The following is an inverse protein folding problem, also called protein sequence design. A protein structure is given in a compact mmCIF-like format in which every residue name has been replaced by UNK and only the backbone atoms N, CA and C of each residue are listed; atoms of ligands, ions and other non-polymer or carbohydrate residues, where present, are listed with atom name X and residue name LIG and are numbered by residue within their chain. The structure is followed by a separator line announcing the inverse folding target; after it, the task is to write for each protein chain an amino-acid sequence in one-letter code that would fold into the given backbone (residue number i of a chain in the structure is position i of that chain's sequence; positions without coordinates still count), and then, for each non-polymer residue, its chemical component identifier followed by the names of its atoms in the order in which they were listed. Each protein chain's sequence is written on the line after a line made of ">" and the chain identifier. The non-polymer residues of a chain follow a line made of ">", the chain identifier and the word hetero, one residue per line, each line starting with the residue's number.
data_IF_536005546906
#
_entry.id   IF_536005546906
#
_cell.length_a   1.000
_cell.length_b   1.000
_cell.length_c   1.000
_cell.angle_alpha   90.00
_cell.angle_beta   90.00
_cell.angle_gamma   90.00
#
_symmetry.space_group_name_H-M   'P 1'
#
loop_
_entity.id
_entity.type
_entity.pdbx_description
1 polymer ?
#
# COMPACT_ATOMS: atom_id res chain seq x y z
N UNK A 1 15.25 12.19 -69.94
CA UNK A 1 15.41 12.87 -68.61
C UNK A 1 14.83 13.99 -68.56
N UNK A 2 14.02 13.69 -67.22
CA UNK A 2 14.89 13.41 -65.85
C UNK A 2 13.87 13.29 -64.89
N UNK A 3 14.52 12.25 -64.19
CA UNK A 3 13.64 11.51 -63.15
C UNK A 3 13.41 12.32 -61.93
N UNK A 4 12.45 12.60 -61.31
CA UNK A 4 12.14 12.70 -59.97
C UNK A 4 12.32 12.39 -58.41
N UNK A 5 13.51 12.43 -58.11
CA UNK A 5 14.20 11.89 -56.80
C UNK A 5 12.63 11.74 -55.45
N UNK A 6 12.54 10.44 -55.03
CA UNK A 6 12.11 10.29 -53.94
C UNK A 6 12.90 10.96 -52.68
N UNK A 7 12.63 12.27 -51.98
CA UNK A 7 12.53 12.40 -50.48
C UNK A 7 12.27 11.78 -49.45
N UNK A 8 12.98 10.46 -49.33
CA UNK A 8 12.63 9.52 -47.88
C UNK A 8 13.59 10.00 -46.91
N UNK A 9 12.51 11.03 -46.10
CA UNK A 9 12.78 11.23 -45.02
C UNK A 9 12.58 9.84 -43.91
N UNK A 10 14.36 9.75 -43.42
CA UNK A 10 14.11 8.33 -42.60
C UNK A 10 14.29 9.28 -41.61
N UNK A 11 13.31 8.91 -40.36
CA UNK A 11 13.05 8.98 -39.37
C UNK A 11 13.77 7.83 -38.35
N UNK A 12 15.09 8.43 -38.30
CA UNK A 12 15.80 7.45 -37.47
C UNK A 12 15.63 7.52 -36.20
N UNK A 13 14.27 6.35 -35.88
CA UNK A 13 13.95 6.03 -34.34
C UNK A 13 15.36 5.25 -34.17
N UNK A 14 16.02 5.80 -33.07
CA UNK A 14 17.24 5.40 -32.35
C UNK A 14 16.75 4.12 -31.57
N UNK A 15 17.28 3.15 -32.00
CA UNK A 15 16.93 1.93 -31.06
C UNK A 15 17.43 1.71 -29.89
N UNK A 16 17.10 1.51 -29.24
CA UNK A 16 17.81 1.74 -27.36
C UNK A 16 18.31 0.34 -27.24
N UNK A 17 19.63 0.56 -26.88
CA UNK A 17 20.19 -1.15 -27.05
C UNK A 17 19.80 -2.26 -25.96
N UNK A 18 19.70 -3.36 -25.74
CA UNK A 18 19.38 -4.54 -25.24
C UNK A 18 19.87 -4.23 -23.42
N UNK A 19 21.21 -3.67 -23.79
CA UNK A 19 21.85 -3.49 -22.58
C UNK A 19 21.21 -2.28 -21.75
N UNK A 20 21.12 -1.77 -22.76
CA UNK A 20 20.64 -0.43 -21.51
C UNK A 20 19.28 -0.50 -21.16
N UNK A 21 18.29 -1.45 -21.46
CA UNK A 21 16.91 -1.89 -21.03
C UNK A 21 17.27 -2.29 -19.50
N UNK A 22 18.37 -3.08 -19.42
CA UNK A 22 18.44 -4.14 -18.06
C UNK A 22 19.43 -2.77 -17.29
N UNK A 23 20.28 -1.83 -17.21
CA UNK A 23 20.55 -0.99 -16.73
C UNK A 23 20.20 -0.50 -15.17
N UNK A 24 20.59 -0.89 -13.58
CA UNK A 24 19.55 -0.94 -13.10
C UNK A 24 19.49 0.71 -13.24
N UNK A 25 17.89 1.48 -13.13
CA UNK A 25 17.03 2.75 -13.15
C UNK A 25 18.44 3.34 -12.62
N UNK A 26 19.29 4.79 -12.86
CA UNK A 26 20.28 5.34 -12.67
C UNK A 26 19.14 6.15 -11.17
N UNK A 27 18.56 5.57 -10.69
CA UNK A 27 17.26 6.54 -9.51
C UNK A 27 17.05 5.09 -8.32
N UNK A 28 17.58 4.42 -8.48
CA UNK A 28 17.59 2.74 -7.27
C UNK A 28 17.89 3.46 -5.83
N UNK A 29 17.28 3.29 -5.03
CA UNK A 29 16.90 3.63 -3.54
C UNK A 29 18.85 3.54 -3.30
N UNK A 30 19.46 2.62 -3.36
CA UNK A 30 21.19 2.30 -3.25
C UNK A 30 21.98 3.51 -3.57
N UNK A 31 21.69 4.42 -4.83
CA UNK A 31 22.21 5.36 -4.97
C UNK A 31 21.53 6.39 -5.18
N UNK A 32 20.20 6.64 -4.56
CA UNK A 32 19.63 7.58 -4.23
C UNK A 32 19.92 7.71 -2.45
N UNK A 33 20.09 7.01 -2.15
CA UNK A 33 20.56 7.24 -0.29
C UNK A 33 22.08 7.33 -0.31
N UNK A 34 22.98 7.45 -1.53
CA UNK A 34 24.31 7.43 -1.46
C UNK A 34 24.70 8.83 -1.88
N UNK A 35 23.97 9.38 -3.04
CA UNK A 35 24.25 10.34 -3.73
C UNK A 35 23.19 11.59 -3.50
N UNK A 36 22.09 11.08 -2.33
CA UNK A 36 21.36 12.56 -2.22
C UNK A 36 21.58 13.62 -1.68
N UNK A 37 21.31 14.92 -1.84
CA UNK A 37 21.28 15.76 -0.99
C UNK A 37 20.75 15.77 -0.17
N UNK A 38 20.96 16.69 1.29
CA UNK A 38 20.36 17.13 2.14
C UNK A 38 18.61 17.22 2.44
N UNK A 39 18.24 18.03 0.99
CA UNK A 39 16.82 18.45 0.70
C UNK A 39 16.21 17.47 0.13
N UNK A 40 17.01 16.54 -0.02
CA UNK A 40 16.15 14.66 -0.98
C UNK A 40 16.10 13.71 0.42
N UNK A 41 17.19 13.72 1.47
CA UNK A 41 16.69 13.36 2.50
C UNK A 41 15.54 13.74 3.47
N UNK A 42 15.52 14.78 3.32
CA UNK A 42 14.37 15.69 3.97
C UNK A 42 12.82 15.56 3.36
N UNK A 43 13.04 14.95 2.19
CA UNK A 43 11.71 14.26 1.31
C UNK A 43 11.28 13.40 1.52
N UNK A 44 11.70 12.61 2.65
CA UNK A 44 11.94 10.66 3.24
C UNK A 44 11.08 11.38 4.92
N UNK A 45 10.93 12.51 4.90
CA UNK A 45 9.98 12.61 6.23
C UNK A 45 8.93 13.92 5.74
N UNK A 46 9.36 14.31 4.82
CA UNK A 46 8.05 15.18 4.59
C UNK A 46 7.72 15.09 2.48
N UNK A 47 7.16 14.00 2.29
CA UNK A 47 7.45 13.50 0.84
C UNK A 47 7.36 14.54 -0.22
N UNK A 48 6.79 15.61 0.27
CA UNK A 48 6.09 16.64 -0.80
C UNK A 48 8.02 17.63 -1.07
N UNK A 49 8.38 17.81 0.06
CA UNK A 49 9.28 18.71 0.29
C UNK A 49 10.88 19.20 -0.81
N UNK A 50 11.07 18.00 -1.01
CA UNK A 50 12.43 17.84 -2.29
C UNK A 50 12.00 18.47 -4.10
N UNK A 51 10.80 17.34 -3.79
CA UNK A 51 9.86 17.91 -5.01
C UNK A 51 9.46 19.36 -5.21
N UNK A 52 9.14 20.24 -4.16
CA UNK A 52 8.74 21.21 -3.92
C UNK A 52 9.87 22.64 -4.49
N UNK A 53 11.03 22.08 -3.93
CA UNK A 53 12.45 22.72 -3.68
C UNK A 53 12.55 22.70 -5.08
N UNK A 54 12.56 22.12 -6.12
CA UNK A 54 12.98 21.52 -7.40
C UNK A 54 11.90 21.75 -8.61
N UNK A 55 10.69 22.74 -7.92
CA UNK A 55 10.10 23.32 -8.75
C UNK A 55 8.41 22.44 -9.41
N UNK A 56 8.68 20.91 -8.71
CA UNK A 56 7.86 20.58 -9.05
C UNK A 56 6.87 20.13 -8.15
N UNK A 57 6.32 21.45 -8.17
CA UNK A 57 4.83 21.70 -7.19
C UNK A 57 3.59 20.86 -7.38
N UNK A 58 2.95 20.51 -8.17
CA UNK A 58 2.19 19.28 -8.43
C UNK A 58 2.22 18.01 -7.71
N UNK A 59 3.86 17.55 -8.29
CA UNK A 59 3.96 16.06 -7.52
C UNK A 59 4.45 16.59 -5.61
N UNK A 60 4.82 17.37 -5.45
CA UNK A 60 5.06 17.73 -4.00
C UNK A 60 3.35 17.71 -3.37
N UNK A 61 2.84 18.18 -3.89
CA UNK A 61 1.76 18.65 -3.50
C UNK A 61 1.02 17.09 -3.44
N UNK A 62 0.94 16.52 -4.31
CA UNK A 62 0.24 15.08 -4.37
C UNK A 62 1.12 14.17 -3.40
N UNK A 63 2.42 14.24 -3.29
CA UNK A 63 3.07 13.32 -2.03
C UNK A 63 2.85 13.92 -0.72
N UNK A 64 2.26 15.07 -0.54
CA UNK A 64 2.53 15.64 0.89
C UNK A 64 1.17 15.69 1.19
N UNK A 65 -0.05 15.43 -0.06
CA UNK A 65 -1.53 15.09 0.45
C UNK A 65 -1.57 13.58 0.93
N UNK A 66 -0.81 12.68 0.26
CA UNK A 66 -1.34 11.69 0.40
C UNK A 66 -0.40 10.97 1.88
N UNK A 67 0.51 11.89 2.65
CA UNK A 67 1.29 11.85 3.63
C UNK A 67 0.19 12.56 4.92
N UNK A 68 -0.34 13.50 4.36
CA UNK A 68 -1.54 14.09 5.40
C UNK A 68 -2.25 13.25 5.88
N UNK A 69 -2.50 12.89 4.50
CA UNK A 69 -4.05 11.54 4.65
C UNK A 69 -3.71 10.36 5.60
N UNK A 70 -1.90 10.15 5.10
CA UNK A 70 -1.94 8.19 6.31
C UNK A 70 -1.37 8.76 7.34
N UNK A 71 -0.96 9.90 7.61
CA UNK A 71 -0.76 10.34 9.32
C UNK A 71 -2.43 10.90 9.90
N UNK A 72 -3.27 11.70 9.04
CA UNK A 72 -4.51 11.94 9.53
C UNK A 72 -5.74 10.63 9.70
N UNK A 73 -5.11 9.63 8.83
CA UNK A 73 -5.87 8.11 9.34
C UNK A 73 -5.19 7.40 10.42
N UNK A 74 -3.86 7.44 10.63
CA UNK A 74 -3.24 7.04 12.17
C UNK A 74 -3.37 7.34 13.29
N UNK A 75 -3.32 9.22 13.27
CA UNK A 75 -3.67 9.66 14.11
C UNK A 75 -4.98 9.21 14.70
N UNK A 76 -5.72 9.14 14.13
CA UNK A 76 -7.45 9.16 14.41
C UNK A 76 -8.30 8.04 14.59
N UNK A 77 -7.68 6.89 13.75
CA UNK A 77 -8.05 5.56 13.70
C UNK A 77 -6.68 4.73 14.32
N UNK A 78 -5.53 4.55 13.95
CA UNK A 78 -4.39 3.87 13.94
C UNK A 78 -4.07 3.79 15.54
N UNK A 79 -4.18 5.14 16.11
CA UNK A 79 -3.51 5.31 17.43
C UNK A 79 -4.36 4.57 18.63
N UNK A 80 -6.43 4.28 18.15
CA UNK A 80 -7.40 4.03 18.70
C UNK A 80 -7.01 2.27 18.65
N UNK A 81 -6.69 1.69 17.49
CA UNK A 81 -6.90 0.69 17.22
C UNK A 81 -5.45 -0.15 17.28
N UNK A 82 -4.47 0.03 16.61
CA UNK A 82 -3.42 -0.87 17.04
C UNK A 82 -2.77 -1.23 18.42
N UNK A 83 -3.00 -0.52 19.80
CA UNK A 83 -2.87 -1.14 21.02
C UNK A 83 -3.74 -1.87 21.09
N UNK A 84 -4.86 -2.25 20.42
CA UNK A 84 -6.12 -2.97 20.94
C UNK A 84 -6.06 -4.48 19.86
N UNK A 85 -4.77 -4.46 19.17
CA UNK A 85 -4.53 -5.32 17.75
C UNK A 85 -3.79 -6.64 19.00
N UNK A 86 -3.86 -6.50 19.81
CA UNK A 86 -3.50 -7.68 20.38
C UNK A 86 -4.46 -8.28 21.46
N UNK A 87 -5.30 -7.47 22.09
CA UNK A 87 -6.17 -7.85 22.83
C UNK A 87 -7.89 -8.20 22.61
N UNK A 88 -7.91 -7.60 21.40
CA UNK A 88 -9.18 -7.66 20.03
C UNK A 88 -10.54 -6.85 20.75
N UNK A 89 -10.03 -5.93 22.38
CA UNK A 89 -10.93 -5.85 22.81
C UNK A 89 -11.19 -5.97 24.09
N UNK A 90 -11.89 -5.30 24.97
CA UNK A 90 -11.83 -5.52 26.78
C UNK A 90 -12.73 -5.52 27.18
N UNK A 91 -13.77 -4.64 26.58
CA UNK A 91 -14.74 -4.93 26.93
C UNK A 91 -15.57 -5.43 26.70
N UNK A 92 -17.01 -6.02 27.62
CA UNK A 92 -17.96 -7.02 27.56
C UNK A 92 -19.12 -6.13 27.31
N UNK A 93 -19.54 -6.94 25.58
CA UNK A 93 -21.15 -6.65 25.82
C UNK A 93 -21.79 -6.75 26.52
N UNK A 94 -22.21 -5.77 27.40
CA UNK A 94 -23.14 -6.23 28.50
C UNK A 94 -24.63 -5.76 28.09
N UNK A 95 -25.54 -7.18 29.04
CA UNK A 95 -27.00 -6.48 29.24
C UNK A 95 -27.33 -6.12 30.78
N UNK A 96 -27.60 -5.52 30.77
CA UNK A 96 -28.48 -4.43 32.22
C UNK A 96 -29.15 -4.74 32.59
N UNK A 97 -30.34 -5.03 33.20
CA UNK A 97 -31.52 -4.95 33.13
C UNK A 97 -31.78 -3.83 34.11
N UNK A 98 -32.30 -2.41 33.54
CA UNK A 98 -32.59 -1.72 34.58
C UNK A 98 -34.07 -0.91 34.11
N UNK A 99 -34.46 -1.64 35.57
CA UNK A 99 -36.47 -1.33 35.71
C UNK A 99 -37.15 -1.76 34.86
N UNK A 100 -36.32 -3.66 34.75
CA UNK A 100 -37.82 -4.02 33.59
C UNK A 100 -37.25 -3.82 32.18
N UNK A 101 -36.40 -3.42 31.73
CA UNK A 101 -36.14 -3.29 30.72
C UNK A 101 -34.90 -3.69 30.14
N UNK A 102 -34.02 -4.57 29.38
CA UNK A 102 -33.16 -4.30 28.78
C UNK A 102 -31.81 -3.47 27.92
N UNK A 103 -31.33 -2.91 28.78
CA UNK A 103 -30.44 -2.34 28.45
C UNK A 103 -29.29 -3.01 27.99
N UNK A 104 -29.24 -2.61 26.69
CA UNK A 104 -27.50 -2.98 26.42
C UNK A 104 -26.32 -2.08 25.79
N UNK A 105 -25.37 -2.31 26.50
CA UNK A 105 -24.08 -1.78 26.71
C UNK A 105 -23.54 -1.97 25.38
N UNK A 106 -22.70 -0.80 24.20
CA UNK A 106 -22.01 -1.00 23.22
C UNK A 106 -20.97 -1.80 23.66
N UNK A 107 -20.32 -2.60 24.01
CA UNK A 107 -19.01 -2.92 24.18
C UNK A 107 -18.31 -3.25 22.57
N UNK A 108 -17.11 -3.73 23.09
CA UNK A 108 -15.95 -3.59 22.11
C UNK A 108 -16.38 -4.90 20.40
N UNK A 109 -16.26 -4.32 19.36
CA UNK A 109 -16.47 -5.02 18.45
C UNK A 109 -14.87 -5.42 17.80
N UNK A 110 -14.72 -6.70 18.02
CA UNK A 110 -13.23 -7.67 17.58
C UNK A 110 -13.15 -7.33 16.52
N UNK A 111 -14.17 -7.39 15.67
CA UNK A 111 -14.08 -7.32 13.94
C UNK A 111 -13.26 -5.99 13.77
N UNK A 112 -13.89 -5.46 13.94
CA UNK A 112 -13.98 -3.71 13.85
C UNK A 112 -12.54 -3.30 14.27
N UNK A 113 -11.63 -3.77 15.52
CA UNK A 113 -10.55 -4.05 16.28
C UNK A 113 -9.35 -4.46 14.73
N UNK A 114 -9.60 -5.58 14.98
CA UNK A 114 -8.97 -6.51 13.64
C UNK A 114 -8.70 -5.53 12.62
N UNK A 115 -10.31 -5.38 11.68
CA UNK A 115 -9.91 -4.95 10.92
C UNK A 115 -9.22 -3.69 10.45
N UNK A 116 -9.52 -2.40 11.66
CA UNK A 116 -8.83 -1.05 11.68
C UNK A 116 -6.96 -1.20 12.28
N UNK A 117 -6.96 -1.99 13.00
CA UNK A 117 -5.99 -2.29 13.18
C UNK A 117 -4.72 -3.33 11.92
N UNK A 118 -5.44 -3.89 11.21
CA UNK A 118 -5.28 -4.20 9.72
C UNK A 118 -4.63 -3.12 9.25
N UNK A 119 -5.75 -2.34 8.98
CA UNK A 119 -5.52 -1.60 7.67
C UNK A 119 -3.96 -0.05 8.52
N UNK A 120 -4.55 -0.21 9.71
CA UNK A 120 -3.31 0.53 9.98
C UNK A 120 -2.24 -0.15 9.95
N UNK A 121 -1.58 -1.23 10.37
CA UNK A 121 -0.73 -1.92 9.59
C UNK A 121 0.10 -1.45 8.23
N UNK A 122 -1.15 -1.71 7.46
CA UNK A 122 -0.49 -1.62 5.86
C UNK A 122 -1.42 -0.24 5.65
N UNK A 123 -1.08 0.51 6.51
CA UNK A 123 -1.00 2.40 6.34
C UNK A 123 0.34 2.86 6.71
N UNK A 124 0.86 1.89 7.96
CA UNK A 124 2.70 2.37 7.60
C UNK A 124 3.44 1.49 6.72
N UNK A 125 2.83 0.30 6.21
CA UNK A 125 3.77 -0.10 5.52
C UNK A 125 3.42 0.49 4.25
N UNK A 126 2.47 1.14 3.60
CA UNK A 126 2.26 2.38 2.66
C UNK A 126 3.12 3.22 2.91
N UNK A 127 2.99 4.06 4.09
CA UNK A 127 3.79 4.86 4.14
C UNK A 127 5.33 4.81 4.59
N UNK A 128 5.57 3.87 4.54
CA UNK A 128 7.42 3.86 4.74
C UNK A 128 7.45 3.80 2.72
N UNK A 129 6.74 2.95 2.25
CA UNK A 129 6.93 2.61 0.66
C UNK A 129 6.74 4.07 0.13
N UNK A 130 5.75 4.97 0.55
CA UNK A 130 5.61 6.13 -0.38
C UNK A 130 7.29 7.22 -0.01
N UNK A 131 7.57 6.58 1.28
CA UNK A 131 8.54 7.57 1.55
C UNK A 131 9.68 7.27 0.84
N UNK A 132 9.99 5.80 0.64
CA UNK A 132 10.83 5.31 -0.31
C UNK A 132 10.78 6.16 -2.00
N UNK A 133 9.73 5.98 -1.99
CA UNK A 133 9.00 6.84 -3.67
C UNK A 133 9.64 8.41 -3.46
N UNK A 134 9.46 9.28 -2.68
CA UNK A 134 9.34 10.11 -2.48
C UNK A 134 11.24 10.75 -2.86
N UNK A 135 11.56 9.84 -1.59
CA UNK A 135 13.21 10.14 -2.07
C UNK A 135 13.55 9.92 -3.12
N UNK A 136 13.17 8.98 -3.88
CA UNK A 136 13.70 8.50 -5.54
C UNK A 136 12.85 9.90 -6.51
N UNK A 137 12.24 10.20 -6.10
CA UNK A 137 11.58 11.57 -6.71
C UNK A 137 12.24 12.20 -6.89
N UNK A 138 12.66 12.66 -5.42
CA UNK A 138 13.31 14.02 -5.27
C UNK A 138 14.96 14.05 -5.97
N UNK A 139 15.60 12.53 -5.87
CA UNK A 139 17.33 12.35 -6.29
C UNK A 139 16.26 12.49 -7.99
N UNK A 140 15.81 12.14 -8.67
CA UNK A 140 15.66 12.14 -10.09
C UNK A 140 15.65 13.61 -10.57
N UNK A 141 14.84 14.45 -9.53
CA UNK A 141 14.99 15.83 -9.86
C UNK A 141 15.93 16.65 -9.69
N UNK A 142 16.98 16.08 -8.90
CA UNK A 142 18.04 16.65 -8.62
C UNK A 142 19.55 16.30 -9.64
N UNK A 143 19.25 15.28 -9.90
CA UNK A 143 20.38 14.62 -11.32
C UNK A 143 19.61 15.55 -12.13
N UNK A 144 18.13 15.28 -12.82
CA UNK A 144 18.29 16.09 -14.09
C UNK A 144 18.56 17.47 -13.96
N UNK A 145 18.57 18.92 -12.88
CA UNK A 145 18.80 19.53 -12.58
C UNK A 145 20.25 19.70 -12.51
N UNK A 146 20.83 18.99 -11.86
CA UNK A 146 22.60 19.21 -12.31
C UNK A 146 23.12 19.10 -13.91
N UNK A 147 22.14 17.93 -14.58
CA UNK A 147 22.16 18.17 -16.28
C UNK A 147 21.99 19.31 -16.71
N UNK A 148 21.50 20.32 -16.08
CA UNK A 148 21.13 21.76 -16.40
C UNK A 148 20.10 21.99 -17.36
N UNK A 149 19.11 20.58 -17.08
CA UNK A 149 17.91 20.53 -18.02
C UNK A 149 16.31 20.83 -16.61
N UNK A 150 15.60 21.46 -17.12
CA UNK A 150 14.27 21.49 -16.51
C UNK A 150 13.73 20.32 -15.95
N UNK A 151 13.50 19.72 -14.55
CA UNK A 151 12.69 18.84 -14.18
C UNK A 151 11.35 19.08 -15.13
N UNK A 152 11.23 17.85 -15.69
CA UNK A 152 9.42 17.63 -16.50
C UNK A 152 8.69 18.15 -15.24
N UNK A 153 7.43 18.90 -16.00
CA UNK A 153 6.37 19.23 -15.19
C UNK A 153 5.38 18.10 -14.87
N UNK A 154 4.52 18.46 -13.74
CA UNK A 154 3.97 16.99 -13.95
C UNK A 154 2.47 16.90 -15.22
N UNK A 155 2.20 18.03 -15.63
CA UNK A 155 1.24 18.42 -16.20
C UNK A 155 1.88 17.76 -17.49
N UNK A 156 3.26 17.94 -18.21
CA UNK A 156 3.92 17.15 -19.23
C UNK A 156 3.81 15.58 -19.29
N UNK A 157 4.66 15.42 -17.69
CA UNK A 157 4.74 14.04 -17.75
C UNK A 157 2.99 13.26 -17.84
N UNK A 158 2.29 13.89 -17.36
CA UNK A 158 0.65 13.19 -17.36
C UNK A 158 -0.26 13.37 -19.00
N UNK A 159 0.67 14.10 -19.75
CA UNK A 159 0.37 14.05 -21.13
C UNK A 159 0.56 13.42 -22.04
N UNK A 160 2.64 12.88 -21.45
CA UNK A 160 3.20 11.53 -21.92
C UNK A 160 2.52 10.61 -21.30
N UNK A 161 2.08 10.41 -20.11
CA UNK A 161 1.55 9.43 -19.50
C UNK A 161 0.19 8.93 -20.21
N UNK A 162 -1.11 9.73 -20.80
CA UNK A 162 -1.76 9.68 -21.03
C UNK A 162 -1.56 9.67 -23.38
N UNK A 163 -0.98 10.24 -23.38
CA UNK A 163 -0.48 9.92 -24.84
C UNK A 163 0.53 8.74 -25.42
N UNK A 164 1.72 8.75 -25.04
CA UNK A 164 2.77 7.81 -25.26
C UNK A 164 2.48 6.18 -24.59
N UNK A 165 2.12 6.90 -23.43
CA UNK A 165 2.33 5.65 -21.92
C UNK A 165 0.32 5.67 -21.54
N UNK A 166 -0.33 5.98 -22.31
CA UNK A 166 -1.65 5.68 -22.02
C UNK A 166 -2.24 4.66 -21.15
N UNK A 167 -1.53 3.41 -21.80
CA UNK A 167 -1.25 2.02 -20.75
C UNK A 167 -1.33 2.02 -19.46
N UNK A 168 -0.34 2.72 -19.56
CA UNK A 168 0.77 2.92 -17.86
C UNK A 168 -0.63 3.48 -16.88
N UNK A 169 -0.84 4.68 -16.97
CA UNK A 169 -1.61 5.26 -16.73
C UNK A 169 -3.26 4.83 -16.33
N UNK A 170 -3.75 4.33 -17.11
CA UNK A 170 -5.16 3.57 -17.43
C UNK A 170 -4.98 2.38 -16.80
N UNK A 171 -4.00 1.51 -16.63
CA UNK A 171 -3.77 0.12 -15.94
C UNK A 171 -2.75 0.71 -14.47
N UNK A 172 -2.64 2.00 -13.96
CA UNK A 172 -2.35 2.64 -12.36
C UNK A 172 -3.43 2.47 -11.85
N UNK A 173 -4.95 2.63 -12.10
CA UNK A 173 -5.98 2.63 -11.13
C UNK A 173 -6.70 1.43 -11.08
N UNK A 174 -6.99 0.60 -12.09
CA UNK A 174 -7.55 -0.56 -12.23
C UNK A 174 -6.08 -1.35 -10.90
N UNK A 175 -5.07 -1.15 -11.45
CA UNK A 175 -3.58 -2.09 -10.50
C UNK A 175 -4.16 -1.41 -8.56
N UNK A 176 -3.62 -0.50 -8.52
CA UNK A 176 -4.23 0.28 -7.38
C UNK A 176 -5.53 -0.23 -6.32
N UNK A 177 -6.35 -0.20 -7.84
CA UNK A 177 -8.00 -0.64 -6.94
C UNK A 177 -8.04 -2.15 -6.36
N UNK A 178 -7.27 -3.17 -7.48
CA UNK A 178 -6.93 -4.56 -7.28
C UNK A 178 -6.01 -4.54 -6.01
N UNK A 179 -5.28 -4.33 -5.80
CA UNK A 179 -4.20 -3.89 -4.66
C UNK A 179 -4.89 -3.90 -3.36
N UNK A 180 -5.77 -2.65 -3.45
CA UNK A 180 -6.41 -2.30 -2.14
C UNK A 180 -7.50 -3.36 -1.58
N UNK A 181 -8.43 -3.57 -2.94
CA UNK A 181 -9.23 -4.60 -2.49
C UNK A 181 -8.74 -6.05 -2.28
N UNK A 182 -7.60 -6.29 -2.80
CA UNK A 182 -7.16 -7.79 -2.66
C UNK A 182 -6.55 -7.66 -1.52
N UNK A 183 -5.23 -7.31 -0.94
CA UNK A 183 -4.30 -7.60 -0.32
C UNK A 183 -4.84 -7.15 1.31
N UNK A 184 -6.13 -6.08 1.57
CA UNK A 184 -6.99 -6.06 2.76
C UNK A 184 -7.43 -6.49 3.08
N UNK A 185 -8.21 -7.41 2.58
CA UNK A 185 -8.91 -8.66 2.23
C UNK A 185 -8.24 -9.86 3.13
N UNK A 186 -7.58 -9.81 2.27
CA UNK A 186 -6.26 -10.84 2.64
C UNK A 186 -5.81 -11.25 3.85
N UNK A 187 -4.82 -10.16 4.51
CA UNK A 187 -4.75 -9.56 5.48
C UNK A 187 -5.25 -9.84 6.85
N UNK A 188 -6.90 -8.96 6.61
CA UNK A 188 -7.60 -9.20 7.65
C UNK A 188 -8.10 -10.45 7.52
N UNK A 189 -8.45 -11.95 6.22
CA UNK A 189 -9.06 -13.14 6.85
C UNK A 189 -7.38 -13.95 6.88
N UNK A 190 -6.49 -13.91 6.78
CA UNK A 190 -5.56 -14.53 7.49
C UNK A 190 -5.22 -14.14 9.13
N UNK A 191 -5.41 -12.73 9.26
CA UNK A 191 -5.31 -12.47 11.03
C UNK A 191 -6.42 -13.52 11.60
N UNK A 192 -7.83 -13.77 11.07
CA UNK A 192 -8.75 -13.64 11.96
C UNK A 192 -8.58 -15.55 11.33
N UNK A 193 -7.96 -16.42 11.00
CA UNK A 193 -7.97 -17.16 11.12
C UNK A 193 -6.96 -17.95 12.31
N UNK A 194 -6.36 -17.04 13.04
CA UNK A 194 -5.30 -17.23 13.84
C UNK A 194 -6.41 -16.68 15.61
N UNK A 195 -7.51 -16.63 14.79
CA UNK A 195 -8.57 -15.48 16.53
C UNK A 195 -9.74 -17.47 16.66
N UNK A 196 -10.47 -16.80 17.74
CA UNK A 196 -11.21 -17.60 18.25
C UNK A 196 -13.10 -17.17 17.38
N UNK A 197 -12.36 -16.88 16.05
CA UNK A 197 -13.67 -16.46 15.36
C UNK A 197 -14.72 -17.60 15.07
N UNK A 198 -16.21 -17.48 15.67
CA UNK A 198 -16.69 -18.70 15.31
C UNK A 198 -18.38 -18.04 15.18
N UNK A 199 -19.49 -18.78 14.85
CA UNK A 199 -20.38 -18.65 13.98
C UNK A 199 -21.56 -17.78 15.82
N UNK A 200 -21.42 -18.63 16.76
CA UNK A 200 -22.14 -18.18 18.15
C UNK A 200 -21.40 -17.15 18.75
N UNK A 201 -19.91 -16.35 18.74
CA UNK A 201 -19.54 -15.52 19.04
C UNK A 201 -18.93 -14.35 18.08
N UNK A 202 -19.26 -14.26 17.09
CA UNK A 202 -19.34 -13.54 16.35
C UNK A 202 -18.12 -11.79 16.51
N UNK A 203 -19.34 -11.37 17.28
CA UNK A 203 -18.56 -10.00 18.14
C UNK A 203 -17.39 -10.02 19.18
N UNK A 204 -17.17 -11.12 19.62
CA UNK A 204 -15.77 -10.93 20.36
C UNK A 204 -15.04 -12.32 19.99
N UNK A 205 -13.61 -11.80 19.91
CA UNK A 205 -13.06 -13.33 19.68
C UNK A 205 -11.31 -12.35 20.17
N UNK A 206 -11.00 -13.71 20.46
CA UNK A 206 -9.79 -13.58 21.40
C UNK A 206 -8.63 -14.06 20.10
N UNK A 207 -7.12 -13.77 20.51
CA UNK A 207 -6.30 -14.67 19.92
C UNK A 207 -5.82 -16.27 20.17
N UNK A 208 -5.51 -17.01 19.43
CA UNK A 208 -5.16 -18.13 19.83
C UNK A 208 -4.19 -18.90 19.18
N UNK A 209 -4.16 -18.21 18.12
CA UNK A 209 -2.68 -18.39 17.60
C UNK A 209 -2.99 -19.52 16.53
N UNK A 210 -1.82 -20.52 16.80
CA UNK A 210 -1.46 -21.98 16.35
C UNK A 210 -2.59 -22.61 16.67
N UNK A 211 -2.92 -22.85 18.10
CA UNK A 211 -3.92 -23.80 18.54
C UNK A 211 -4.88 -24.58 18.14
N UNK A 212 -5.20 -23.36 17.26
CA UNK A 212 -6.34 -23.77 16.29
C UNK A 212 -5.96 -24.87 15.25
N UNK A 213 -4.68 -24.26 14.42
CA UNK A 213 -4.14 -25.43 13.59
C UNK A 213 -4.04 -26.61 14.03
N UNK A 214 -3.70 -26.58 15.20
CA UNK A 214 -3.23 -28.15 16.37
C UNK A 214 -3.96 -28.60 16.69
N UNK A 215 -5.27 -28.04 17.01
CA UNK A 215 -6.99 -28.46 17.10
C UNK A 215 -7.47 -29.17 15.68
N UNK A 216 -7.01 -28.59 14.40
CA UNK A 216 -7.59 -29.20 13.21
C UNK A 216 -6.52 -30.42 12.83
N UNK A 217 -5.63 -29.91 13.19
CA UNK A 217 -4.88 -31.53 12.73
C UNK A 217 -4.44 -32.75 13.53
N UNK A 218 -4.97 -32.70 14.71
CA UNK A 218 -5.09 -33.53 15.76
C UNK A 218 -6.59 -33.87 16.00
N UNK A 219 -7.63 -33.58 15.16
CA UNK A 219 -8.80 -33.68 14.70
C UNK A 219 -9.16 -34.07 16.02
N UNK A 220 -9.11 -33.13 17.58
CA UNK A 220 -9.99 -33.20 18.65
C UNK A 220 -11.45 -31.74 18.47
N UNK A 221 -11.20 -31.20 17.26
CA UNK A 221 -12.34 -30.66 17.23
C UNK A 221 -13.64 -31.11 16.52
N UNK A 222 -14.82 -31.19 16.34
CA UNK A 222 -16.13 -31.52 15.78
C UNK A 222 -16.08 -31.25 14.24
N UNK A 223 -15.73 -30.20 14.25
CA UNK A 223 -16.18 -28.90 13.05
C UNK A 223 -15.01 -29.37 11.72
N UNK A 224 -14.15 -29.96 11.78
CA UNK A 224 -13.03 -30.62 10.30
C UNK A 224 -12.57 -31.65 10.61
N UNK A 225 -12.63 -32.75 10.65
CA UNK A 225 -11.96 -34.21 10.60
C UNK A 225 -10.46 -33.54 9.72
N UNK A 226 -9.35 -33.58 10.20
CA UNK A 226 -7.96 -33.60 9.22
C UNK A 226 -8.08 -34.39 8.24
N UNK A 227 -8.51 -35.45 8.14
CA UNK A 227 -9.05 -36.23 7.23
C UNK A 227 -9.36 -35.88 5.70
N UNK A 228 -10.27 -35.50 5.64
CA UNK A 228 -11.23 -34.48 4.60
C UNK A 228 -10.53 -33.66 3.94
N UNK A 229 -9.86 -32.88 4.99
CA UNK A 229 -8.90 -31.40 4.15
C UNK A 229 -7.61 -32.23 3.31
N UNK A 230 -6.90 -33.58 3.81
CA UNK A 230 -5.98 -33.80 3.19
C UNK A 230 -6.53 -34.51 1.51
N UNK A 231 -7.41 -35.27 1.74
CA UNK A 231 -8.26 -35.66 0.77
C UNK A 231 -8.43 -34.93 -0.33
N UNK A 232 -8.69 -33.55 -0.11
CA UNK A 232 -9.05 -32.85 -1.01
C UNK A 232 -8.22 -32.25 -1.60
N UNK A 233 -7.27 -32.25 -0.82
CA UNK A 233 -5.29 -31.50 -1.38
C UNK A 233 -4.57 -32.45 -2.05
N UNK A 234 -5.07 -33.81 -2.15
CA UNK A 234 -4.42 -34.72 -2.52
C UNK A 234 -5.17 -34.76 -4.23
N UNK A 235 -6.31 -34.41 -3.91
CA UNK A 235 -7.20 -34.19 -5.31
C UNK A 235 -6.52 -33.00 -6.48
#
# INVERSE_FOLDING_TARGET
>A
MTGTTSTKRERRQKKTSTAERFAPSPYSLKEAAKHADILSWISVVIFGFGNFVRKQYIKGVIFLACEAALFGFLFTIGLDYLPKINTLGTVEQGRVKVNGFWRYSAGDNSVEILLYGVMSILAIVLLVYLATLALRSAYKAQSVMADGKKPLNFIDDAKTLLDEKAHVGFMTLPTAGIVLFTILPLFFMISMAFTSYDEDHQQKFSWIGLDVFSQFLTGKSDLIKADVFFDVLIW
#
